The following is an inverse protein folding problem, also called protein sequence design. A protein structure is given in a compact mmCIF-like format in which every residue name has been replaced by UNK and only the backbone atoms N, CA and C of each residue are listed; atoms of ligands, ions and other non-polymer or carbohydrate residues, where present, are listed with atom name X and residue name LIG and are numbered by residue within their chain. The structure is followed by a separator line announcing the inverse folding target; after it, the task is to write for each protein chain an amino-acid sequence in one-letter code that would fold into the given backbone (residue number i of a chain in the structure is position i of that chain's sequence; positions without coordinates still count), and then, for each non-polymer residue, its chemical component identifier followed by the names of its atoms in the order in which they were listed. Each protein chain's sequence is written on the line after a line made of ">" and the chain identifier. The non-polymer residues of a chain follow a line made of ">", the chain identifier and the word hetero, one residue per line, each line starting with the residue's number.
data_IF_258835859659
#
_entry.id   IF_258835859659
#
_cell.length_a   1.000
_cell.length_b   1.000
_cell.length_c   1.000
_cell.angle_alpha   90.00
_cell.angle_beta   90.00
_cell.angle_gamma   90.00
#
_symmetry.space_group_name_H-M   'P 1'
#
loop_
_entity.id
_entity.type
_entity.pdbx_description
1 polymer ?
#
# COMPACT_ATOMS: atom_id res chain seq x y z
N UNK A 1 7.98 -41.59 -11.09
CA UNK A 1 8.04 -40.10 -10.07
C UNK A 1 8.12 -39.05 -11.05
N UNK A 2 7.82 -38.85 -11.50
CA UNK A 2 8.03 -36.82 -12.21
C UNK A 2 7.55 -36.07 -11.37
N UNK A 3 7.64 -35.43 -10.48
CA UNK A 3 6.79 -34.17 -9.60
C UNK A 3 6.60 -32.69 -10.37
N UNK A 4 5.81 -32.73 -10.51
CA UNK A 4 5.90 -30.98 -11.33
C UNK A 4 6.39 -30.32 -10.17
N UNK A 5 7.41 -29.04 -10.74
CA UNK A 5 7.77 -28.06 -9.45
C UNK A 5 6.64 -27.41 -9.04
N UNK A 6 6.41 -27.58 -8.15
CA UNK A 6 5.24 -26.66 -6.69
C UNK A 6 5.76 -25.21 -7.54
N UNK A 7 4.66 -24.60 -7.91
CA UNK A 7 4.76 -23.18 -8.15
C UNK A 7 5.41 -22.35 -6.82
N UNK A 8 5.86 -21.09 -6.73
CA UNK A 8 5.98 -20.25 -5.87
C UNK A 8 5.25 -20.20 -4.80
N UNK A 9 3.80 -19.87 -5.78
CA UNK A 9 2.14 -19.69 -5.41
C UNK A 9 2.07 -21.08 -4.28
N UNK A 10 2.22 -22.01 -5.03
CA UNK A 10 1.88 -23.15 -4.32
C UNK A 10 2.59 -23.71 -2.91
N UNK A 11 4.20 -23.41 -3.38
CA UNK A 11 5.04 -23.14 -2.00
C UNK A 11 4.61 -21.97 -0.83
N UNK A 12 4.15 -21.29 -1.23
CA UNK A 12 3.90 -19.91 -0.19
C UNK A 12 2.50 -20.45 0.14
N UNK A 13 1.16 -20.62 -0.67
CA UNK A 13 -0.09 -21.43 0.38
C UNK A 13 0.56 -22.56 1.29
N UNK A 14 1.72 -23.56 0.80
CA UNK A 14 1.53 -24.61 1.92
C UNK A 14 2.70 -24.14 2.72
N UNK A 15 3.35 -23.35 2.68
CA UNK A 15 4.15 -22.50 3.67
C UNK A 15 3.16 -21.93 4.88
N UNK A 16 2.62 -20.54 4.00
CA UNK A 16 1.11 -20.04 5.25
C UNK A 16 1.07 -21.10 5.74
N UNK A 17 -0.15 -22.34 5.58
CA UNK A 17 -0.78 -22.92 6.31
C UNK A 17 0.31 -23.79 7.37
N UNK A 18 1.84 -24.03 7.61
CA UNK A 18 2.67 -24.48 8.02
C UNK A 18 3.18 -23.49 8.69
N UNK A 19 2.94 -22.35 8.37
CA UNK A 19 3.85 -21.11 8.96
C UNK A 19 3.59 -20.07 10.09
N UNK A 20 3.39 -21.20 10.94
CA UNK A 20 3.85 -20.82 12.72
C UNK A 20 4.79 -21.38 13.00
N UNK A 21 5.33 -22.24 12.44
CA UNK A 21 6.39 -23.06 13.10
C UNK A 21 7.98 -22.73 12.98
N UNK A 22 8.53 -21.30 12.53
CA UNK A 22 9.15 -20.38 12.90
C UNK A 22 9.02 -19.29 13.38
N UNK A 23 8.98 -19.41 14.79
CA UNK A 23 9.00 -18.77 16.21
C UNK A 23 8.37 -19.35 17.15
N UNK A 24 9.46 -20.29 17.80
CA UNK A 24 9.02 -21.39 18.56
C UNK A 24 7.85 -21.17 20.01
N UNK A 25 7.01 -22.17 20.14
CA UNK A 25 6.32 -22.40 21.22
C UNK A 25 4.45 -23.20 20.75
N UNK A 26 5.36 -24.25 20.01
CA UNK A 26 4.09 -25.55 20.64
C UNK A 26 2.55 -25.27 20.24
N UNK A 27 2.62 -26.10 19.38
CA UNK A 27 1.07 -27.52 19.46
C UNK A 27 -0.51 -26.71 19.99
N UNK A 28 -1.56 -27.03 18.26
CA UNK A 28 -2.89 -27.81 18.99
C UNK A 28 -2.83 -28.55 17.70
N UNK A 29 -3.78 -29.28 17.85
CA UNK A 29 -3.83 -30.47 16.35
C UNK A 29 -4.74 -30.12 15.86
N UNK A 30 -4.50 -30.47 14.18
CA UNK A 30 -5.21 -29.95 13.34
C UNK A 30 -6.02 -31.15 12.64
N UNK A 31 -7.50 -30.84 12.60
CA UNK A 31 -8.78 -32.15 11.69
C UNK A 31 -7.88 -31.73 10.57
N UNK A 32 -8.22 -32.84 9.88
CA UNK A 32 -7.70 -33.55 8.66
C UNK A 32 -8.33 -32.79 7.47
N UNK A 33 -8.75 -31.41 7.52
CA UNK A 33 -9.09 -30.46 6.61
C UNK A 33 -8.03 -30.86 4.88
N UNK A 34 -7.20 -30.96 5.36
CA UNK A 34 -6.41 -30.81 4.35
C UNK A 34 -6.37 -32.77 3.38
N UNK A 35 -6.91 -33.44 3.52
CA UNK A 35 -7.68 -34.32 2.98
C UNK A 35 -8.40 -34.04 1.98
N UNK A 36 -9.70 -33.07 2.41
CA UNK A 36 -10.66 -32.54 1.95
C UNK A 36 -10.90 -31.35 0.47
N UNK A 37 -9.68 -30.85 0.97
CA UNK A 37 -8.58 -29.42 0.00
C UNK A 37 -8.19 -30.23 -1.50
N UNK A 38 -7.57 -31.44 -1.38
CA UNK A 38 -6.68 -32.29 -2.18
C UNK A 38 -8.13 -32.98 -3.45
N UNK A 39 -9.38 -33.13 -2.95
CA UNK A 39 -9.86 -34.51 -3.51
C UNK A 39 -11.51 -33.35 -4.40
N UNK A 40 -11.32 -31.87 -3.74
CA UNK A 40 -12.52 -31.23 -3.89
C UNK A 40 -12.17 -29.36 -3.93
N UNK A 41 -11.28 -28.48 -4.45
CA UNK A 41 -10.98 -27.28 -4.25
C UNK A 41 -11.49 -26.56 -4.56
N UNK A 42 -12.68 -27.01 -5.11
CA UNK A 42 -13.71 -25.36 -5.75
C UNK A 42 -14.57 -25.31 -4.49
N UNK A 43 -15.31 -27.00 -3.76
CA UNK A 43 -16.02 -26.91 -2.96
C UNK A 43 -15.31 -26.02 -1.22
N UNK A 44 -14.56 -26.68 -1.29
CA UNK A 44 -13.48 -25.96 -0.43
C UNK A 44 -13.50 -24.29 -0.32
N UNK A 45 -13.55 -23.56 -1.28
CA UNK A 45 -13.31 -22.60 -1.62
C UNK A 45 -14.60 -21.32 -1.60
N UNK A 46 -15.26 -22.32 -1.69
CA UNK A 46 -16.99 -21.44 -1.77
C UNK A 46 -17.22 -21.42 -0.47
N UNK A 47 -17.30 -22.74 0.43
CA UNK A 47 -17.70 -23.06 1.83
C UNK A 47 -16.33 -21.81 2.74
N UNK A 48 -15.14 -21.85 2.44
CA UNK A 48 -14.52 -20.21 3.20
C UNK A 48 -15.51 -18.91 2.47
N UNK A 49 -15.26 -18.87 1.26
CA UNK A 49 -15.86 -17.68 1.32
C UNK A 49 -17.44 -17.62 2.19
N UNK A 50 -18.17 -18.73 2.06
CA UNK A 50 -19.47 -18.20 2.58
C UNK A 50 -19.28 -17.63 4.32
N UNK A 51 -17.88 -18.35 4.83
CA UNK A 51 -17.78 -18.03 6.26
C UNK A 51 -17.24 -16.84 6.59
N UNK A 52 -16.19 -16.42 5.68
CA UNK A 52 -15.25 -15.12 5.38
C UNK A 52 -16.66 -14.02 5.37
N UNK A 53 -17.26 -14.52 4.33
CA UNK A 53 -18.84 -13.46 4.56
C UNK A 53 -19.66 -13.00 5.06
N UNK A 54 -19.96 -14.29 6.17
CA UNK A 54 -20.56 -14.20 7.46
C UNK A 54 -20.13 -13.35 8.72
N UNK A 55 -18.45 -14.00 8.44
CA UNK A 55 -17.86 -13.05 9.72
C UNK A 55 -17.35 -11.77 9.35
N UNK A 56 -17.29 -11.29 7.92
CA UNK A 56 -16.91 -10.01 7.32
C UNK A 56 -17.38 -8.98 8.29
N UNK A 57 -16.86 -7.41 8.65
CA UNK A 57 -17.55 -6.92 9.58
C UNK A 57 -18.01 -5.49 7.97
N UNK A 58 -18.68 -4.79 8.29
CA UNK A 58 -19.73 -3.65 7.64
C UNK A 58 -18.22 -2.66 7.58
N UNK A 59 -18.42 -2.85 6.35
CA UNK A 59 -17.01 -2.06 5.73
C UNK A 59 -17.89 -0.30 5.94
N UNK A 60 -16.97 1.15 5.57
CA UNK A 60 -17.71 2.40 6.35
C UNK A 60 -18.09 3.00 4.90
N UNK A 61 -17.49 2.88 3.69
CA UNK A 61 -17.41 3.90 2.79
C UNK A 61 -17.84 3.29 1.29
N UNK A 62 -19.35 3.41 1.42
CA UNK A 62 -20.48 2.69 0.56
C UNK A 62 -21.41 3.23 0.07
N UNK A 63 -22.44 3.27 -0.33
CA UNK A 63 -23.62 3.47 -0.67
C UNK A 63 -24.48 2.53 -1.69
N UNK A 64 -25.52 1.81 -1.43
CA UNK A 64 -26.58 0.77 -2.09
C UNK A 64 -27.86 1.92 -1.66
N UNK A 65 -28.05 0.75 -2.77
CA UNK A 65 -29.95 0.89 -4.17
C UNK A 65 -30.78 0.17 -2.42
N UNK A 66 -30.27 -0.65 -1.56
CA UNK A 66 -31.14 -1.25 -0.59
C UNK A 66 -31.24 0.01 0.70
N UNK A 67 -30.56 0.55 0.67
CA UNK A 67 -30.74 1.58 1.90
C UNK A 67 -32.12 2.39 1.66
N UNK A 68 -32.62 2.89 2.79
CA UNK A 68 -33.73 4.18 2.59
C UNK A 68 -33.35 5.14 2.24
N UNK A 69 -33.93 5.66 1.12
CA UNK A 69 -33.81 6.63 -0.09
C UNK A 69 -32.46 6.93 -0.78
N UNK A 70 -32.05 5.79 -1.55
CA UNK A 70 -30.97 5.33 -2.22
C UNK A 70 -30.29 6.93 -2.91
N UNK A 71 -28.90 7.75 -3.07
CA UNK A 71 -28.40 8.32 -3.52
C UNK A 71 -28.64 8.28 -5.23
N UNK A 72 -29.63 7.93 -5.49
CA UNK A 72 -29.50 8.33 -7.19
C UNK A 72 -28.79 8.70 -7.67
N UNK A 73 -28.27 9.74 -7.49
CA UNK A 73 -27.06 10.59 -8.54
C UNK A 73 -25.67 10.29 -8.45
N UNK A 74 -25.49 9.98 -6.74
CA UNK A 74 -24.72 8.47 -6.82
C UNK A 74 -24.07 7.26 -7.82
N UNK A 75 -25.45 6.97 -8.54
CA UNK A 75 -25.49 6.19 -9.42
C UNK A 75 -25.77 6.58 -10.99
N UNK A 76 -26.38 7.02 -11.18
CA UNK A 76 -27.14 7.93 -12.26
C UNK A 76 -26.75 8.80 -12.44
N UNK A 77 -26.54 9.76 -13.77
CA UNK A 77 -26.87 11.58 -14.32
C UNK A 77 -28.26 11.88 -13.85
N UNK A 78 -27.88 13.65 -13.92
CA UNK A 78 -29.13 14.13 -13.88
C UNK A 78 -29.96 13.90 -15.19
N UNK A 79 -30.02 13.43 -16.28
CA UNK A 79 -30.45 13.24 -17.32
C UNK A 79 -31.11 12.17 -17.56
N UNK A 80 -30.47 10.94 -17.00
CA UNK A 80 -30.65 9.59 -16.12
C UNK A 80 -32.32 9.54 -15.70
N UNK A 81 -32.64 10.47 -14.26
CA UNK A 81 -33.06 10.83 -13.07
C UNK A 81 -34.61 11.62 -14.07
N UNK A 82 -34.13 12.43 -14.55
CA UNK A 82 -35.06 13.22 -15.41
C UNK A 82 -35.96 12.95 -16.17
N UNK A 83 -35.40 12.01 -16.89
CA UNK A 83 -36.51 11.57 -17.83
C UNK A 83 -37.07 10.42 -17.56
N UNK A 84 -37.76 10.31 -16.49
CA UNK A 84 -39.42 9.80 -15.36
C UNK A 84 -38.94 8.45 -15.74
N UNK A 85 -37.74 7.71 -15.73
CA UNK A 85 -37.46 6.58 -15.97
C UNK A 85 -37.61 5.84 -14.52
N UNK A 86 -38.69 4.72 -13.94
CA UNK A 86 -38.30 3.98 -12.71
C UNK A 86 -37.39 3.14 -13.03
N UNK A 87 -36.07 3.66 -11.81
CA UNK A 87 -34.69 2.74 -11.90
C UNK A 87 -34.80 1.50 -11.29
N UNK A 88 -35.37 0.41 -11.64
CA UNK A 88 -36.12 -0.73 -10.67
C UNK A 88 -34.45 -1.75 -11.08
N UNK A 89 -34.40 -1.76 -9.66
CA UNK A 89 -32.69 -3.11 -9.26
C UNK A 89 -33.43 -4.36 -9.27
N UNK A 90 -33.32 -4.93 -9.61
CA UNK A 90 -33.37 -6.71 -9.88
C UNK A 90 -32.59 -7.13 -8.29
N UNK A 91 -31.72 -6.63 -7.99
CA UNK A 91 -30.85 -6.69 -6.72
C UNK A 91 -30.11 -5.48 -6.15
N UNK A 92 -30.27 -6.11 -4.50
CA UNK A 92 -29.11 -4.95 -3.71
C UNK A 92 -27.60 -4.63 -4.93
N UNK A 93 -27.79 -3.53 -5.22
CA UNK A 93 -26.45 -3.20 -6.03
C UNK A 93 -25.61 -2.01 -4.69
N UNK A 94 -24.10 -2.50 -4.55
CA UNK A 94 -23.37 -1.06 -3.38
C UNK A 94 -22.30 -0.81 -4.61
N UNK A 95 -22.39 0.82 -4.23
CA UNK A 95 -21.19 1.46 -5.45
C UNK A 95 -20.31 1.50 -3.80
N UNK A 96 -19.11 1.05 -3.55
CA UNK A 96 -18.22 0.99 -3.21
C UNK A 96 -17.55 2.61 -3.19
N UNK A 97 -16.86 3.50 -2.04
CA UNK A 97 -16.54 4.50 -2.30
C UNK A 97 -15.57 5.05 -1.38
N UNK A 98 -14.34 3.95 -1.18
CA UNK A 98 -13.43 3.79 -0.49
C UNK A 98 -12.15 3.89 -1.69
N UNK A 99 -12.33 3.55 -3.14
CA UNK A 99 -10.96 3.89 -3.42
C UNK A 99 -11.46 4.36 -4.70
N UNK A 100 -10.59 5.42 -5.83
CA UNK A 100 -10.91 5.67 -6.98
C UNK A 100 -11.13 4.97 -8.27
N UNK A 101 -11.26 3.67 -7.70
CA UNK A 101 -12.10 2.10 -8.63
C UNK A 101 -13.66 2.47 -8.87
N UNK A 102 -14.32 2.53 -8.00
CA UNK A 102 -15.75 3.45 -7.86
C UNK A 102 -16.68 2.47 -8.30
N UNK A 103 -16.08 0.80 -7.74
CA UNK A 103 -16.78 -0.41 -7.83
C UNK A 103 -18.34 -0.57 -7.59
N UNK A 104 -19.04 -0.47 -8.65
CA UNK A 104 -20.67 -0.94 -9.11
C UNK A 104 -20.30 -2.72 -8.51
N UNK A 105 -20.62 -3.02 -7.43
CA UNK A 105 -21.17 -4.61 -7.02
C UNK A 105 -22.38 -4.87 -6.59
N UNK A 106 -22.74 -6.18 -7.54
CA UNK A 106 -23.68 -7.01 -7.27
C UNK A 106 -23.97 -7.90 -6.11
N UNK A 107 -25.20 -8.26 -6.15
CA UNK A 107 -25.00 -8.98 -4.61
C UNK A 107 -24.27 -10.54 -4.82
N UNK A 108 -23.41 -10.78 -3.96
CA UNK A 108 -22.68 -12.02 -4.09
C UNK A 108 -21.11 -11.53 -4.80
N UNK A 109 -20.94 -10.39 -5.29
CA UNK A 109 -19.77 -9.94 -5.83
C UNK A 109 -18.64 -9.13 -5.12
N UNK A 110 -17.95 -9.30 -5.97
CA UNK A 110 -16.37 -8.71 -5.21
C UNK A 110 -16.50 -7.05 -6.33
N UNK A 111 -15.69 -6.59 -5.29
CA UNK A 111 -15.30 -4.85 -5.90
C UNK A 111 -13.83 -5.88 -6.92
N UNK A 112 -13.19 -4.89 -7.26
CA UNK A 112 -11.77 -5.18 -8.17
C UNK A 112 -10.67 -5.48 -7.48
N UNK A 113 -10.76 -5.05 -5.96
CA UNK A 113 -9.85 -5.41 -4.78
C UNK A 113 -10.04 -7.32 -4.14
N UNK A 114 -10.82 -7.37 -4.61
CA UNK A 114 -11.20 -9.15 -4.12
C UNK A 114 -11.30 -9.09 -2.74
N UNK A 115 -11.13 -8.03 -2.18
CA UNK A 115 -11.27 -7.77 -0.11
C UNK A 115 -12.62 -7.26 0.33
N UNK A 116 -13.60 -6.83 -0.72
CA UNK A 116 -14.63 -6.33 -0.48
C UNK A 116 -15.93 -7.02 -1.26
N UNK A 117 -16.71 -7.26 -0.90
CA UNK A 117 -18.07 -8.07 -1.20
C UNK A 117 -19.29 -7.35 -0.59
N UNK A 118 -20.45 -7.04 -1.59
CA UNK A 118 -21.50 -6.92 -1.46
C UNK A 118 -22.57 -8.00 -0.33
N UNK A 119 -22.65 -8.15 0.52
CA UNK A 119 -24.19 -9.32 1.06
C UNK A 119 -24.90 -8.78 1.58
N UNK A 120 -26.14 -9.24 0.51
CA UNK A 120 -27.34 -8.62 1.03
C UNK A 120 -27.87 -7.32 1.11
N UNK A 121 -26.79 -5.98 0.23
CA UNK A 121 -27.11 -4.93 -0.15
C UNK A 121 -25.96 -4.37 0.81
N UNK A 122 -25.20 -4.75 1.57
CA UNK A 122 -24.21 -4.19 2.27
C UNK A 122 -22.59 -4.75 2.27
N UNK A 123 -22.13 -3.93 1.87
CA UNK A 123 -20.52 -3.92 1.60
C UNK A 123 -19.73 -4.71 3.05
N UNK A 124 -19.34 -5.67 2.80
CA UNK A 124 -18.20 -6.55 3.84
C UNK A 124 -16.61 -6.55 3.45
N UNK A 125 -16.35 -6.02 4.44
CA UNK A 125 -14.10 -6.33 4.41
C UNK A 125 -13.90 -7.77 4.80
N UNK A 126 -14.02 -8.15 3.34
CA UNK A 126 -13.20 -9.75 3.65
C UNK A 126 -12.26 -9.98 4.45
N UNK A 127 -11.60 -9.04 4.60
CA UNK A 127 -9.88 -9.01 5.05
C UNK A 127 -9.85 -8.35 6.70
N UNK A 128 -10.59 -7.71 7.52
CA UNK A 128 -10.40 -7.03 8.56
C UNK A 128 -10.16 -8.22 9.48
N UNK A 129 -8.93 -8.05 10.42
CA UNK A 129 -8.49 -9.05 10.75
C UNK A 129 -7.77 -9.93 10.86
N UNK A 130 -7.49 -9.99 9.29
CA UNK A 130 -6.72 -11.03 8.35
C UNK A 130 -5.42 -11.15 8.18
N UNK A 131 -4.31 -10.15 9.10
CA UNK A 131 -3.07 -10.34 8.19
C UNK A 131 -2.80 -11.47 7.67
N UNK A 132 -1.86 -11.62 6.48
CA UNK A 132 -1.08 -12.54 5.93
C UNK A 132 0.08 -12.85 5.87
N UNK A 133 0.91 -11.60 6.35
CA UNK A 133 1.88 -11.41 6.35
C UNK A 133 2.35 -10.47 7.15
N UNK A 134 3.25 -10.60 8.23
CA UNK A 134 4.13 -9.42 9.67
C UNK A 134 5.35 -9.87 9.44
N UNK A 135 6.27 -9.02 9.26
CA UNK A 135 7.53 -8.25 9.64
C UNK A 135 7.80 -7.88 10.65
N UNK A 136 9.15 -7.75 11.32
CA UNK A 136 9.83 -6.47 12.00
C UNK A 136 10.71 -6.41 10.95
N UNK A 137 10.58 -4.96 9.76
CA UNK A 137 11.50 -5.06 8.98
C UNK A 137 11.83 -3.25 9.25
N UNK A 138 13.24 -2.61 8.89
CA UNK A 138 13.86 -0.82 9.14
C UNK A 138 12.65 -0.23 8.76
N UNK A 139 12.71 0.81 8.89
CA UNK A 139 11.55 1.69 8.18
C UNK A 139 12.11 2.33 6.85
N UNK A 140 13.20 2.27 6.69
CA UNK A 140 14.03 2.12 5.32
C UNK A 140 13.61 1.26 4.19
N UNK A 141 13.37 0.04 4.45
CA UNK A 141 12.29 -0.85 3.47
C UNK A 141 11.13 -0.56 2.87
N UNK A 142 10.95 0.81 3.78
CA UNK A 142 9.20 1.39 3.34
C UNK A 142 9.68 3.04 2.86
N UNK A 143 10.74 3.26 2.14
CA UNK A 143 11.56 4.50 2.18
C UNK A 143 10.83 5.22 2.06
N UNK A 144 10.72 5.31 4.03
CA UNK A 144 10.80 6.46 4.67
C UNK A 144 11.99 7.19 5.11
N UNK A 145 12.63 8.19 4.64
CA UNK A 145 14.35 8.59 5.12
C UNK A 145 14.07 9.63 5.69
N UNK A 146 12.85 10.01 5.79
CA UNK A 146 12.31 11.37 6.85
C UNK A 146 11.53 11.28 7.57
N UNK A 147 11.44 9.93 7.95
CA UNK A 147 10.70 9.48 8.97
C UNK A 147 11.09 8.58 9.65
N UNK A 148 11.46 8.97 11.24
CA UNK A 148 11.90 8.09 12.15
C UNK A 148 13.20 7.17 11.64
N UNK A 149 13.89 7.60 10.95
CA UNK A 149 15.65 6.84 10.32
C UNK A 149 16.12 5.87 11.24
N UNK A 150 16.06 4.74 11.05
CA UNK A 150 16.92 3.38 11.35
C UNK A 150 15.61 2.56 12.81
N UNK A 151 14.78 3.23 12.68
CA UNK A 151 13.33 3.02 13.57
C UNK A 151 13.46 1.30 12.95
N UNK A 152 12.65 0.35 13.64
CA UNK A 152 12.12 -0.71 13.37
C UNK A 152 10.71 -0.81 13.32
N UNK A 153 10.20 -1.39 12.22
CA UNK A 153 8.25 -1.05 11.86
C UNK A 153 8.08 -2.43 11.61
N UNK A 154 6.76 -2.83 12.72
CA UNK A 154 5.87 -3.82 12.67
C UNK A 154 5.26 -3.43 11.29
N UNK A 155 5.66 -4.54 10.33
CA UNK A 155 5.16 -4.53 8.97
C UNK A 155 3.54 -5.27 8.60
N UNK A 156 2.57 -5.35 8.11
CA UNK A 156 1.33 -5.57 8.36
C UNK A 156 0.61 -6.02 6.72
N UNK A 157 0.14 -6.58 5.92
CA UNK A 157 -0.57 -6.88 4.46
C UNK A 157 -2.19 -8.00 4.69
N UNK A 158 -2.61 -7.51 4.21
CA UNK A 158 -3.82 -8.61 3.86
C UNK A 158 -3.63 -8.67 2.43
N UNK A 159 -4.53 -9.77 2.49
CA UNK A 159 -4.93 -9.93 0.70
C UNK A 159 -5.77 -8.53 0.06
N UNK A 160 -5.08 -8.96 -1.38
CA UNK A 160 -5.92 -8.03 -2.09
C UNK A 160 -5.27 -6.65 -2.47
N UNK A 161 -5.53 -5.97 -3.86
CA UNK A 161 -5.16 -4.62 -4.02
C UNK A 161 -6.02 -4.14 -5.21
N UNK A 162 -6.48 -2.75 -5.43
CA UNK A 162 -7.16 -2.19 -6.22
C UNK A 162 -6.77 -1.85 -7.65
N UNK A 163 -5.92 -2.40 -7.76
CA UNK A 163 -4.56 -2.21 -9.09
C UNK A 163 -4.34 -3.51 -9.10
N UNK A 164 -3.92 -3.52 -10.75
CA UNK A 164 -3.43 -4.48 -11.43
C UNK A 164 -1.62 -4.06 -12.19
N UNK A 165 -1.10 -4.15 -11.24
CA UNK A 165 0.54 -3.42 -11.54
C UNK A 165 1.05 -4.62 -12.59
N UNK A 166 1.42 -4.41 -13.79
CA UNK A 166 2.27 -5.83 -14.58
C UNK A 166 3.64 -6.11 -13.98
N UNK A 167 3.98 -4.98 -13.08
CA UNK A 167 5.41 -4.86 -12.18
C UNK A 167 5.25 -5.56 -10.90
N UNK A 168 4.03 -5.72 -10.14
CA UNK A 168 4.08 -5.82 -8.60
C UNK A 168 5.06 -7.16 -8.40
N UNK A 169 6.15 -6.15 -7.19
CA UNK A 169 6.27 -7.29 -6.95
C UNK A 169 6.42 -8.34 -5.48
N UNK A 170 5.09 -7.83 -5.09
CA UNK A 170 4.02 -8.77 -4.33
C UNK A 170 2.92 -8.91 -4.81
N UNK A 171 3.21 -9.23 -5.74
CA UNK A 171 1.71 -10.03 -6.90
C UNK A 171 0.80 -11.27 -5.93
N UNK A 172 1.42 -12.22 -5.65
CA UNK A 172 1.65 -13.19 -4.66
C UNK A 172 -0.04 -12.47 -3.56
N UNK A 173 0.28 -11.55 -2.73
CA UNK A 173 -0.76 -11.38 -1.98
C UNK A 173 -1.67 -10.29 -2.78
N UNK A 174 -0.93 -9.51 -3.68
CA UNK A 174 -1.85 -8.57 -3.71
C UNK A 174 -2.93 -8.97 -4.95
N UNK A 175 -2.60 -9.77 -5.81
CA UNK A 175 -3.41 -10.54 -6.54
C UNK A 175 -4.34 -11.57 -6.34
N UNK A 176 -4.18 -12.03 -4.87
CA UNK A 176 -4.89 -12.92 -4.24
C UNK A 176 -6.45 -12.86 -3.88
N UNK A 177 -7.31 -13.82 -3.66
CA UNK A 177 -8.65 -13.74 -3.26
C UNK A 177 -8.39 -14.14 -1.54
N UNK A 178 -9.08 -13.76 -0.40
CA UNK A 178 -8.85 -14.12 1.29
C UNK A 178 -8.88 -15.20 1.50
N UNK A 179 -9.50 -16.02 0.40
CA UNK A 179 -9.81 -17.60 0.63
C UNK A 179 -8.77 -17.97 0.28
N UNK A 180 -7.45 -17.61 -0.38
CA UNK A 180 -6.34 -18.06 -0.67
C UNK A 180 -5.71 -18.41 0.31
N UNK A 181 -6.09 -17.79 1.60
CA UNK A 181 -4.78 -17.71 2.93
C UNK A 181 -5.51 -17.95 4.21
N UNK A 182 -6.18 -18.87 4.64
CA UNK A 182 -6.90 -19.07 5.49
C UNK A 182 -6.06 -18.77 6.94
N UNK A 183 -6.47 -17.42 7.43
CA UNK A 183 -5.92 -17.19 8.60
C UNK A 183 -6.41 -17.07 9.79
N UNK A 184 -5.91 -17.34 10.77
CA UNK A 184 -7.15 -16.72 12.09
C UNK A 184 -7.47 -15.18 12.49
N UNK A 185 -8.21 -14.68 12.93
CA UNK A 185 -8.36 -13.68 13.55
C UNK A 185 -7.63 -13.18 13.97
N UNK A 186 -7.25 -11.53 14.31
CA UNK A 186 -6.28 -11.34 15.08
C UNK A 186 -7.24 -9.92 15.16
N UNK A 187 -7.12 -9.22 16.87
CA UNK A 187 -7.77 -8.15 17.20
C UNK A 187 -6.71 -7.15 16.28
N UNK A 188 -7.51 -5.47 16.62
CA UNK A 188 -6.50 -4.68 16.43
C UNK A 188 -5.49 -4.15 17.53
N UNK A 189 -6.11 -4.46 18.84
CA UNK A 189 -5.04 -4.54 20.52
C UNK A 189 -3.94 -5.46 19.93
N UNK A 190 -4.08 -6.66 19.42
CA UNK A 190 -3.20 -7.29 19.86
C UNK A 190 -1.93 -6.79 18.40
N UNK A 191 -2.27 -6.33 17.48
CA UNK A 191 -1.17 -6.03 16.62
C UNK A 191 -0.76 -5.13 17.17
N UNK A 192 -1.00 -3.97 17.96
CA UNK A 192 -0.63 -2.84 18.55
C UNK A 192 0.44 -3.66 20.03
N UNK A 193 -0.08 -4.47 20.81
CA UNK A 193 0.25 -5.26 21.66
C UNK A 193 1.96 -5.96 20.90
N UNK A 194 1.82 -6.96 19.90
CA UNK A 194 2.33 -7.33 19.58
C UNK A 194 3.87 -6.48 19.18
N UNK A 195 3.57 -5.11 17.87
CA UNK A 195 4.47 -3.89 17.69
C UNK A 195 5.57 -3.88 18.94
N UNK A 196 4.55 -3.36 20.35
CA UNK A 196 5.13 -3.02 21.28
C UNK A 196 6.19 -3.96 21.74
N UNK A 197 5.87 -5.66 21.85
CA UNK A 197 6.92 -6.24 22.53
C UNK A 197 7.65 -6.72 21.63
N UNK A 198 7.99 -6.35 20.58
CA UNK A 198 8.93 -6.25 19.97
C UNK A 198 10.00 -4.92 19.19
N UNK A 199 9.88 -4.34 20.28
CA UNK A 199 10.05 -3.33 20.14
C UNK A 199 10.11 -2.25 18.81
N UNK A 200 9.21 -2.42 18.03
CA UNK A 200 8.94 -1.43 17.05
C UNK A 200 7.93 -0.43 17.06
N UNK A 201 8.46 0.83 17.52
CA UNK A 201 8.07 2.50 17.51
C UNK A 201 6.91 2.52 16.33
N UNK A 202 7.03 1.93 15.40
CA UNK A 202 6.25 2.08 14.04
C UNK A 202 5.64 0.81 13.62
N UNK A 203 4.15 1.20 12.98
CA UNK A 203 3.66 0.35 12.53
C UNK A 203 3.18 0.69 11.41
N UNK A 204 3.44 -0.21 10.02
CA UNK A 204 3.41 -0.20 9.09
C UNK A 204 2.69 -1.01 8.41
N UNK A 205 1.62 -0.01 7.54
CA UNK A 205 0.52 -1.00 6.60
C UNK A 205 1.22 -0.87 5.45
N UNK A 206 1.92 -2.17 4.55
CA UNK A 206 2.78 -1.83 3.49
C UNK A 206 2.41 -3.26 3.09
N UNK A 207 3.70 -3.96 1.62
CA UNK A 207 3.27 -4.76 0.96
C UNK A 207 2.08 -5.20 0.31
N UNK A 208 1.23 -4.90 -0.11
CA UNK A 208 -0.11 -5.14 -1.28
C UNK A 208 -0.54 -3.34 -0.70
N UNK A 209 -1.80 -3.02 -1.06
CA UNK A 209 -2.30 -1.95 -1.17
C UNK A 209 -3.37 -1.98 0.45
N UNK A 210 -3.06 -0.83 1.55
CA UNK A 210 -3.83 -0.87 2.84
C UNK A 210 -4.91 -0.54 2.71
N UNK A 211 -5.25 0.84 1.78
CA UNK A 211 -6.81 1.02 0.96
C UNK A 211 -7.78 -0.33 1.82
N UNK A 212 -7.27 -1.25 1.20
CA UNK A 212 -8.17 -1.85 1.12
C UNK A 212 -9.02 -2.53 2.75
N UNK A 213 -8.02 -2.25 3.55
CA UNK A 213 -8.04 -2.93 5.23
C UNK A 213 -8.55 -1.50 5.58
N UNK A 214 -8.69 -0.30 4.78
CA UNK A 214 -9.07 0.61 5.78
C UNK A 214 -9.56 0.72 7.46
N UNK A 215 -10.44 -0.11 8.23
CA UNK A 215 -11.48 0.02 8.92
C UNK A 215 -10.58 -0.58 9.46
N UNK A 216 -9.69 -1.74 9.63
CA UNK A 216 -8.74 -2.63 10.27
C UNK A 216 -7.67 -1.80 10.97
N UNK A 217 -6.52 -1.43 9.68
CA UNK A 217 -5.78 -0.09 9.69
C UNK A 217 -6.06 1.43 10.86
N UNK A 218 -7.28 1.43 10.85
CA UNK A 218 -7.29 2.46 11.47
C UNK A 218 -7.55 2.51 12.99
N UNK A 219 -8.33 0.80 13.21
CA UNK A 219 -8.25 0.84 14.88
C UNK A 219 -7.35 0.17 15.21
N UNK A 220 -6.08 -0.52 14.27
CA UNK A 220 -5.03 -0.58 14.95
C UNK A 220 -4.07 0.80 15.46
N UNK A 221 -4.49 1.31 14.52
CA UNK A 221 -3.22 3.08 14.56
C UNK A 221 -4.31 3.89 16.19
N UNK A 222 -5.64 3.43 16.21
CA UNK A 222 -6.28 3.82 17.86
C UNK A 222 -5.45 3.61 18.35
N UNK A 223 -5.20 1.97 18.26
CA UNK A 223 -5.36 1.00 19.30
C UNK A 223 -3.66 0.92 19.78
N UNK A 224 -2.83 1.66 19.11
CA UNK A 224 -0.86 1.48 18.80
C UNK A 224 -1.08 2.92 19.80
N UNK A 225 -1.84 4.17 19.30
CA UNK A 225 -1.38 5.60 20.17
C UNK A 225 -1.75 5.50 21.30
N UNK A 226 -2.11 5.13 22.28
CA UNK A 226 -1.76 5.28 23.82
C UNK A 226 -0.36 4.66 24.20
N UNK A 227 0.28 3.20 23.50
CA UNK A 227 0.84 2.98 22.94
C UNK A 227 2.81 3.69 22.95
N UNK A 228 2.03 4.59 22.51
CA UNK A 228 3.17 5.81 22.13
C UNK A 228 3.48 4.92 20.35
N UNK A 229 2.73 4.46 19.92
CA UNK A 229 3.74 3.43 18.48
C UNK A 229 3.13 4.60 17.33
N UNK A 230 4.00 4.95 16.69
CA UNK A 230 3.31 5.71 15.08
C UNK A 230 2.97 4.74 14.01
N UNK A 231 2.27 5.08 13.59
CA UNK A 231 1.13 4.12 11.85
C UNK A 231 2.06 5.17 11.17
N UNK A 232 2.37 4.23 9.62
CA UNK A 232 2.38 4.84 8.94
C UNK A 232 1.73 3.89 7.53
N UNK A 233 1.49 4.64 6.63
CA UNK A 233 1.04 3.89 5.38
C UNK A 233 2.05 3.92 4.01
N UNK A 234 1.82 2.87 3.64
CA UNK A 234 2.51 2.69 2.08
C UNK A 234 1.60 2.38 0.96
N UNK A 235 1.03 3.39 0.19
CA UNK A 235 -0.12 3.26 -0.73
C UNK A 235 0.43 3.41 -1.99
N UNK A 236 -0.24 3.26 -3.33
CA UNK A 236 -0.18 3.37 -4.51
C UNK A 236 -1.18 4.75 -4.54
N UNK A 237 -1.90 5.42 -3.91
CA UNK A 237 -2.74 6.40 -3.79
C UNK A 237 -3.98 6.92 -4.25
N UNK A 238 -4.59 4.92 -4.84
CA UNK A 238 -5.71 5.33 -5.72
C UNK A 238 -6.89 5.88 -5.09
N UNK A 239 -6.72 6.19 -3.64
CA UNK A 239 -8.30 6.43 -3.17
C UNK A 239 -9.59 7.35 -3.47
N UNK A 240 -10.11 7.17 -2.21
CA UNK A 240 -11.21 8.66 -2.71
C UNK A 240 -10.81 9.78 -1.25
N UNK A 241 -11.41 10.96 -1.87
CA UNK A 241 -10.95 11.96 -0.42
C UNK A 241 -11.54 11.94 0.61
N UNK A 242 -12.55 11.66 1.33
CA UNK A 242 -13.17 11.45 2.17
C UNK A 242 -12.51 10.32 2.92
N UNK A 243 -12.41 9.44 2.43
CA UNK A 243 -11.36 7.94 3.20
C UNK A 243 -9.87 8.57 3.16
N UNK A 244 -9.59 9.04 2.81
CA UNK A 244 -7.73 9.62 2.42
C UNK A 244 -7.62 10.92 3.76
N UNK A 245 -8.97 11.58 3.61
CA UNK A 245 -8.91 12.54 5.17
C UNK A 245 -8.77 11.71 6.24
N UNK A 246 -9.68 10.67 6.82
CA UNK A 246 -9.65 9.93 7.77
C UNK A 246 -8.52 9.30 7.87
N UNK A 247 -7.60 8.78 7.29
CA UNK A 247 -6.37 7.89 7.03
C UNK A 247 -5.55 9.19 7.42
N UNK A 248 -5.36 10.44 6.80
CA UNK A 248 -4.19 11.54 7.14
C UNK A 248 -4.72 12.02 8.73
N UNK A 249 -6.17 11.84 9.40
CA UNK A 249 -5.65 12.26 10.70
C UNK A 249 -5.30 11.30 11.44
N UNK A 250 -5.71 10.06 11.18
CA UNK A 250 -5.55 8.62 11.99
C UNK A 250 -3.92 8.19 11.89
N UNK A 251 -3.02 8.57 10.50
CA UNK A 251 -1.54 8.35 10.54
C UNK A 251 -0.66 9.84 10.60
N UNK A 252 0.45 9.15 11.12
CA UNK A 252 1.87 10.12 11.04
C UNK A 252 2.43 10.05 10.36
N UNK A 253 2.46 8.95 9.29
CA UNK A 253 3.27 9.28 7.37
C UNK A 253 2.69 8.52 6.69
N UNK A 254 2.37 9.51 5.62
CA UNK A 254 1.97 8.61 4.11
C UNK A 254 3.13 8.57 3.34
N UNK A 255 3.38 7.10 2.78
CA UNK A 255 4.02 6.98 1.01
C UNK A 255 3.61 6.89 0.08
N UNK A 256 3.58 8.01 -0.81
CA UNK A 256 2.61 7.20 -2.01
C UNK A 256 3.36 7.11 -3.61
N UNK A 257 3.48 5.60 -4.00
CA UNK A 257 3.71 5.45 -5.11
C UNK A 257 3.07 5.88 -6.29
N UNK A 258 4.00 7.34 -7.02
CA UNK A 258 3.91 7.71 -7.98
C UNK A 258 4.21 7.23 -9.47
N UNK A 259 3.79 6.20 -9.78
CA UNK A 259 4.44 4.65 -10.48
C UNK A 259 4.81 4.99 -11.87
N UNK A 260 4.26 6.63 -12.50
CA UNK A 260 4.60 7.01 -13.48
C UNK A 260 3.73 8.32 -13.50
N UNK A 261 4.05 9.56 -14.59
CA UNK A 261 3.73 10.50 -14.69
C UNK A 261 2.67 10.26 -16.60
N UNK A 262 2.56 9.66 -16.73
CA UNK A 262 1.52 9.43 -17.68
C UNK A 262 0.27 9.02 -17.60
N UNK A 263 -0.66 9.16 -18.32
CA UNK A 263 -2.04 8.36 -18.36
C UNK A 263 -2.40 7.18 -18.65
N UNK A 264 -1.62 6.87 -19.52
CA UNK A 264 -1.31 6.03 -21.22
C UNK A 264 -0.44 4.59 -20.12
N UNK A 265 0.58 4.81 -19.49
CA UNK A 265 1.03 3.99 -18.48
C UNK A 265 -0.29 3.97 -17.05
N UNK A 266 -0.69 4.70 -16.35
CA UNK A 266 -1.33 3.97 -15.41
C UNK A 266 -2.80 2.94 -15.95
N UNK A 267 -3.39 3.42 -17.32
CA UNK A 267 -4.19 2.74 -17.67
C UNK A 267 -3.88 1.30 -18.20
N UNK A 268 -2.53 1.47 -18.78
CA UNK A 268 -1.68 -0.40 -19.60
C UNK A 268 -1.30 -0.83 -19.00
N UNK A 269 -0.20 -0.38 -17.81
CA UNK A 269 0.37 -0.50 -17.00
C UNK A 269 0.13 -1.34 -15.41
N UNK A 270 -0.86 -0.31 -15.00
CA UNK A 270 -0.89 -0.19 -13.89
C UNK A 270 -2.76 -0.65 -13.29
N UNK A 271 -3.57 -0.49 -14.06
CA UNK A 271 -4.92 -0.93 -14.45
C UNK A 271 -5.71 0.39 -13.81
N UNK A 272 -5.29 1.66 -13.41
CA UNK A 272 -5.55 2.68 -12.98
C UNK A 272 -5.67 4.02 -14.13
N UNK A 273 -6.28 5.06 -13.39
CA UNK A 273 -5.96 6.52 -13.92
C UNK A 273 -4.57 7.53 -12.86
N UNK A 274 -3.66 8.24 -13.47
CA UNK A 274 -3.20 8.80 -12.90
C UNK A 274 -3.43 10.26 -11.88
N UNK A 275 -4.71 10.80 -12.54
CA UNK A 275 -5.32 11.85 -11.96
C UNK A 275 -5.75 11.66 -10.05
N UNK A 276 -6.31 10.85 -10.05
CA UNK A 276 -6.84 10.04 -8.78
C UNK A 276 -5.76 9.97 -7.68
N UNK A 277 -4.28 9.31 -8.15
CA UNK A 277 -3.47 9.69 -7.51
C UNK A 277 -2.64 11.03 -6.67
N UNK A 278 -2.62 11.91 -7.78
CA UNK A 278 -2.12 12.82 -7.74
C UNK A 278 -2.79 14.05 -6.93
N UNK A 279 -4.42 13.51 -7.09
CA UNK A 279 -4.99 14.22 -5.91
C UNK A 279 -5.15 13.67 -4.56
N UNK A 280 -4.72 12.39 -4.65
CA UNK A 280 -4.23 12.18 -3.29
C UNK A 280 -2.86 12.63 -2.62
N UNK A 281 -2.25 12.42 -3.23
CA UNK A 281 -0.31 12.89 -2.59
C UNK A 281 -0.87 14.43 -2.58
N UNK A 282 -1.73 15.73 -2.80
CA UNK A 282 -1.76 17.14 -2.87
C UNK A 282 -2.79 17.30 -1.73
N UNK A 283 -3.67 16.22 -1.42
CA UNK A 283 -4.30 16.02 -0.11
C UNK A 283 -3.07 15.90 1.15
N UNK A 284 -2.31 14.56 1.02
CA UNK A 284 -2.03 14.10 2.00
C UNK A 284 -0.47 15.19 2.30
N UNK A 285 -0.32 15.65 1.40
CA UNK A 285 0.76 17.20 1.68
C UNK A 285 0.19 18.28 2.38
N UNK A 286 -1.43 18.31 2.12
CA UNK A 286 -1.71 19.30 2.78
C UNK A 286 -2.49 19.10 4.31
N UNK A 287 -2.43 17.78 4.73
CA UNK A 287 -2.45 17.45 6.33
C UNK A 287 -0.79 17.66 7.34
N UNK A 288 -1.60 16.83 8.24
CA UNK A 288 -0.29 16.75 9.11
C UNK A 288 0.78 15.98 9.19
N UNK A 289 0.34 14.78 8.33
CA UNK A 289 0.62 13.40 8.22
C UNK A 289 2.47 13.31 6.96
N UNK A 290 3.22 13.27 7.95
CA UNK A 290 4.85 12.64 6.52
C UNK A 290 4.42 12.74 5.60
N UNK A 291 4.67 12.79 4.57
CA UNK A 291 4.53 12.58 3.28
C UNK A 291 6.00 12.51 2.57
N UNK A 292 6.51 11.01 1.33
CA UNK A 292 7.17 10.50 0.46
C UNK A 292 6.63 10.00 -0.17
N UNK A 293 7.13 10.03 -1.43
CA UNK A 293 6.98 10.02 -2.89
C UNK A 293 7.82 8.19 -3.13
N UNK A 294 7.50 7.65 -4.10
CA UNK A 294 7.90 7.03 -4.68
C UNK A 294 8.14 6.37 -6.13
N UNK A 295 9.14 6.50 -7.08
CA UNK A 295 8.66 5.93 -8.33
C UNK A 295 9.52 4.76 -8.56
N UNK A 296 8.92 3.68 -8.63
CA UNK A 296 10.14 2.26 -8.86
C UNK A 296 9.84 2.39 -10.79
N UNK A 297 11.06 2.97 -11.19
CA UNK A 297 11.11 3.15 -12.21
C UNK A 297 11.32 1.71 -13.15
N UNK A 298 10.54 1.58 -14.04
CA UNK A 298 10.59 0.29 -14.89
C UNK A 298 10.80 0.55 -16.38
N UNK A 299 12.13 -0.10 -16.81
CA UNK A 299 12.56 0.68 -18.03
C UNK A 299 11.78 0.25 -18.85
N UNK A 300 11.98 1.00 -20.57
CA UNK A 300 10.67 0.91 -21.21
C UNK A 300 9.64 1.30 -21.18
N UNK A 301 8.44 1.44 -19.56
CA UNK A 301 7.21 2.03 -19.40
C UNK A 301 7.37 3.56 -18.34
N UNK A 302 8.45 3.96 -17.73
CA UNK A 302 8.19 5.04 -17.14
C UNK A 302 9.47 5.86 -17.23
N UNK A 303 10.46 5.39 -17.59
CA UNK A 303 11.98 5.90 -17.59
C UNK A 303 12.49 6.91 -18.44
N UNK A 304 11.38 7.33 -19.38
CA UNK A 304 12.03 8.36 -20.26
C UNK A 304 11.93 9.71 -19.94
N UNK A 305 12.62 10.31 -20.17
CA UNK A 305 13.68 11.82 -19.64
C UNK A 305 12.15 12.75 -19.43
N UNK A 306 11.24 12.72 -20.78
CA UNK A 306 9.88 13.57 -20.48
C UNK A 306 8.88 13.16 -19.33
N UNK A 307 9.12 11.92 -18.94
CA UNK A 307 7.94 10.96 -17.82
C UNK A 307 8.93 11.59 -16.42
N UNK A 308 9.99 11.16 -16.98
CA UNK A 308 10.99 12.20 -15.71
C UNK A 308 10.89 13.38 -14.58
N UNK A 309 10.81 14.10 -16.09
CA UNK A 309 10.99 15.36 -15.85
C UNK A 309 9.26 16.06 -15.62
N UNK A 310 8.78 15.35 -16.24
CA UNK A 310 7.06 15.93 -15.87
C UNK A 310 6.73 15.50 -14.70
N UNK A 311 7.16 14.41 -13.43
CA UNK A 311 6.91 14.03 -12.55
C UNK A 311 7.41 14.99 -11.54
N UNK A 312 9.21 15.15 -11.73
CA UNK A 312 10.07 16.30 -10.91
C UNK A 312 9.12 17.65 -10.97
N UNK A 313 8.82 18.32 -12.12
CA UNK A 313 8.15 19.85 -12.52
C UNK A 313 6.66 19.43 -11.17
N UNK A 314 5.91 18.64 -11.98
CA UNK A 314 4.92 18.26 -10.90
C UNK A 314 5.29 18.36 -9.08
N UNK A 315 5.77 17.37 -8.81
CA UNK A 315 6.32 17.32 -7.31
C UNK A 315 6.64 18.87 -7.08
N UNK A 316 7.89 19.68 -7.67
CA UNK A 316 7.72 20.83 -7.55
C UNK A 316 7.31 21.79 -7.45
N UNK A 317 6.20 22.06 -8.27
CA UNK A 317 5.32 23.21 -8.74
C UNK A 317 4.48 22.80 -7.25
N UNK A 318 3.96 21.71 -7.10
CA UNK A 318 2.62 21.39 -6.44
C UNK A 318 2.77 21.11 -4.98
N UNK A 319 4.25 20.78 -4.79
CA UNK A 319 4.37 20.47 -3.00
C UNK A 319 5.73 20.88 -2.80
N UNK A 320 6.36 21.36 -3.71
CA UNK A 320 7.63 22.10 -2.86
C UNK A 320 9.01 21.36 -3.18
N UNK A 321 10.10 21.81 -2.44
CA UNK A 321 11.21 21.95 -2.72
C UNK A 321 11.33 20.26 -1.38
N UNK A 322 10.58 20.16 -0.37
CA UNK A 322 10.93 19.51 0.81
C UNK A 322 10.92 17.68 0.68
N UNK A 323 9.46 17.84 -0.07
CA UNK A 323 8.80 16.22 0.16
C UNK A 323 9.83 15.06 -1.16
N UNK A 324 9.90 14.18 0.25
CA UNK A 324 11.13 13.43 -0.24
C UNK A 324 10.71 12.63 -1.77
N UNK A 325 11.28 12.48 -2.84
CA UNK A 325 11.42 11.35 -3.88
C UNK A 325 12.21 10.50 -3.80
N UNK A 326 11.67 9.04 -4.27
CA UNK A 326 12.99 8.06 -4.22
C UNK A 326 12.06 7.54 -5.43
N UNK A 327 13.60 7.25 -6.28
CA UNK A 327 13.86 6.76 -7.87
C UNK A 327 14.37 5.45 -7.24
N UNK A 328 13.34 4.30 -7.09
CA UNK A 328 13.67 3.21 -6.92
C UNK A 328 14.09 1.84 -8.09
N UNK A 329 15.05 1.39 -8.24
CA UNK A 329 15.46 0.03 -8.95
C UNK A 329 14.33 -0.86 -9.20
N UNK A 330 14.22 -1.27 -10.33
CA UNK A 330 12.94 -2.10 -10.52
C UNK A 330 13.41 -3.55 -10.97
N UNK A 331 13.19 -4.59 -10.29
CA UNK A 331 13.64 -5.55 -10.63
C UNK A 331 12.50 -6.66 -11.78
N UNK A 332 12.88 -7.53 -12.05
CA UNK A 332 12.24 -8.21 -13.18
C UNK A 332 11.22 -9.20 -12.49
N UNK A 333 10.26 -8.79 -12.00
CA UNK A 333 8.70 -9.63 -11.59
C UNK A 333 7.56 -9.77 -12.10
N UNK A 334 7.27 -10.98 -11.79
CA UNK A 334 4.89 -11.05 -12.09
C UNK A 334 5.20 -10.60 -13.75
N UNK A 335 4.65 -9.71 -14.10
CA UNK A 335 4.34 -10.11 -15.68
C UNK A 335 5.53 -9.24 -16.37
N UNK A 336 6.55 -8.61 -16.13
CA UNK A 336 7.15 -8.04 -16.66
C UNK A 336 8.70 -8.69 -16.53
N UNK A 337 8.86 -10.12 -16.94
CA UNK A 337 10.36 -10.88 -16.53
C UNK A 337 11.34 -10.83 -17.73
N UNK A 338 11.03 -10.54 -18.63
CA UNK A 338 11.22 -9.68 -19.71
C UNK A 338 11.75 -8.88 -19.95
N UNK A 339 11.49 -7.44 -19.42
CA UNK A 339 12.67 -6.50 -19.18
C UNK A 339 13.50 -6.49 -18.21
N UNK A 340 14.98 -5.90 -18.25
CA UNK A 340 15.96 -5.94 -17.73
C UNK A 340 15.66 -5.18 -16.28
N UNK A 341 16.34 -5.39 -14.65
CA UNK A 341 16.59 -4.56 -13.73
C UNK A 341 16.66 -3.10 -14.05
N UNK A 342 16.47 -2.30 -13.59
CA UNK A 342 16.97 -0.77 -13.73
C UNK A 342 18.17 -0.36 -14.07
N UNK A 343 18.81 0.08 -15.44
CA UNK A 343 20.37 0.86 -15.26
C UNK A 343 20.61 1.54 -14.05
N UNK A 344 21.63 1.38 -13.45
CA UNK A 344 21.37 2.69 -12.66
C UNK A 344 22.32 3.73 -12.74
N UNK A 345 22.48 3.88 -14.05
CA UNK A 345 22.31 5.32 -14.85
C UNK A 345 21.09 5.81 -15.12
N UNK A 346 20.22 5.29 -15.36
CA UNK A 346 18.76 5.89 -15.83
C UNK A 346 18.15 6.34 -14.16
N UNK A 347 18.34 5.89 -12.92
CA UNK A 347 18.07 6.10 -11.74
C UNK A 347 19.02 7.62 -11.20
N UNK A 348 20.20 7.23 -11.23
CA UNK A 348 20.94 8.77 -11.48
C UNK A 348 20.57 9.64 -11.89
N UNK A 349 20.02 9.58 -13.86
CA UNK A 349 19.66 10.81 -14.60
C UNK A 349 17.75 10.96 -13.87
N UNK A 350 16.94 10.32 -13.09
CA UNK A 350 16.07 10.33 -12.40
C UNK A 350 16.30 11.75 -11.38
N UNK A 351 17.06 11.22 -10.66
CA UNK A 351 17.89 12.26 -9.31
C UNK A 351 18.36 13.24 -9.66
N UNK A 352 19.72 13.36 -10.95
CA UNK A 352 19.92 14.78 -11.53
C UNK A 352 18.65 15.80 -12.22
N UNK A 353 17.63 15.19 -12.82
CA UNK A 353 16.49 15.89 -13.15
C UNK A 353 16.03 16.46 -12.07
N UNK A 354 15.82 15.76 -11.07
CA UNK A 354 14.97 15.93 -9.89
C UNK A 354 15.85 17.13 -9.00
N UNK A 355 17.29 16.99 -9.10
CA UNK A 355 18.19 18.13 -8.52
C UNK A 355 18.06 19.52 -8.87
N UNK A 356 18.25 19.31 -10.12
CA UNK A 356 17.94 21.09 -11.11
C UNK A 356 16.92 21.20 -11.35
N UNK A 357 15.49 20.42 -11.17
CA UNK A 357 14.51 21.23 -10.59
C UNK A 357 13.90 21.77 -9.61
N UNK A 358 15.02 21.66 -8.39
CA UNK A 358 15.23 22.66 -6.96
C UNK A 358 14.36 21.27 -6.22
N UNK A 359 14.65 20.27 -6.15
CA UNK A 359 14.05 19.16 -5.05
C UNK A 359 15.31 18.93 -4.48
N UNK A 360 14.94 19.01 -3.15
CA UNK A 360 16.11 19.20 -2.15
C UNK A 360 16.52 17.55 -1.39
N UNK A 361 15.69 16.53 -1.66
CA UNK A 361 15.97 14.98 -1.45
C UNK A 361 15.28 14.37 -2.51
N UNK A 362 15.72 13.99 -3.48
CA UNK A 362 15.49 13.00 -4.41
C UNK A 362 17.01 12.17 -4.41
N UNK A 363 16.38 10.82 -3.58
CA UNK A 363 16.90 9.29 -3.52
C UNK A 363 16.99 8.13 -4.91
N UNK A 364 18.06 7.95 -4.76
CA UNK A 364 18.57 6.40 -5.56
C UNK A 364 18.23 5.13 -4.50
N UNK A 365 17.29 4.77 -5.01
CA UNK A 365 16.78 3.43 -4.17
C UNK A 365 17.09 2.19 -5.15
N UNK A 366 17.18 1.25 -3.80
CA UNK A 366 17.53 -0.32 -4.08
C UNK A 366 18.71 -0.48 -4.99
N UNK A 367 19.53 0.15 -4.47
CA UNK A 367 20.84 0.27 -5.00
C UNK A 367 21.49 0.63 -3.87
N UNK A 368 22.65 -0.71 -3.16
CA UNK A 368 22.99 -0.66 -1.88
C UNK A 368 24.52 -0.01 -2.01
N UNK A 369 24.77 1.03 -1.08
CA UNK A 369 26.00 1.98 -0.99
C UNK A 369 26.25 2.59 -2.13
N UNK A 370 25.12 3.19 -2.82
CA UNK A 370 24.98 4.19 -3.77
C UNK A 370 24.96 5.59 -3.01
N UNK A 371 25.96 6.36 -3.55
CA UNK A 371 25.99 7.75 -2.95
C UNK A 371 24.63 8.83 -2.63
N UNK A 372 23.62 8.34 -4.16
CA UNK A 372 22.20 8.88 -3.78
C UNK A 372 21.09 8.59 -2.98
N UNK A 373 21.64 7.31 -1.82
CA UNK A 373 20.48 6.63 -1.43
C UNK A 373 20.95 8.05 0.55
N UNK A 374 21.96 8.70 0.36
CA UNK A 374 22.22 9.49 1.45
C UNK A 374 21.73 10.57 1.40
N UNK A 375 20.96 11.30 2.63
CA UNK A 375 20.34 12.45 3.06
C UNK A 375 21.63 13.57 2.81
N UNK A 376 21.50 14.49 1.77
CA UNK A 376 22.57 15.67 2.39
C UNK A 376 21.79 16.83 2.59
N UNK A 377 22.27 17.77 3.11
CA UNK A 377 21.71 19.20 4.32
C UNK A 377 21.64 20.30 3.02
N UNK A 378 19.95 20.66 2.10
CA UNK A 378 20.24 21.57 1.25
C UNK A 378 20.80 22.93 1.50
N UNK A 379 21.77 23.21 2.48
CA UNK A 379 22.24 24.41 2.76
C UNK A 379 23.85 24.35 3.05
N UNK A 380 24.26 23.27 3.16
CA UNK A 380 25.73 23.03 3.04
C UNK A 380 26.53 21.99 2.31
N UNK A 381 25.36 21.14 1.58
CA UNK A 381 26.02 20.28 0.60
C UNK A 381 26.49 19.13 1.54
N UNK A 382 26.30 18.86 2.95
CA UNK A 382 27.00 17.93 3.66
C UNK A 382 26.43 16.14 3.89
N UNK A 383 26.75 15.58 3.73
CA UNK A 383 26.04 14.61 3.97
C UNK A 383 25.78 14.57 5.46
N UNK A 384 24.04 14.52 5.80
CA UNK A 384 23.76 14.18 7.18
C UNK A 384 23.38 13.25 7.77
N UNK A 385 22.51 12.14 6.53
CA UNK A 385 22.23 10.69 7.25
C UNK A 385 22.96 10.06 5.67
N UNK A 386 23.93 8.85 6.65
CA UNK A 386 24.63 8.42 5.67
C UNK A 386 23.73 6.54 5.50
N UNK A 387 23.79 6.17 4.67
CA UNK A 387 23.07 5.04 4.53
C UNK A 387 23.61 3.98 3.81
N UNK A 388 23.35 2.33 4.14
CA UNK A 388 24.07 1.16 3.22
C UNK A 388 22.85 0.32 2.97
N UNK A 389 22.23 0.37 1.66
CA UNK A 389 20.33 -0.78 1.85
C UNK A 389 19.84 0.14 2.93
N UNK A 390 19.35 -0.73 3.41
CA UNK A 390 18.36 -0.42 4.45
C UNK A 390 18.56 0.08 6.23
N UNK A 391 19.91 0.14 6.12
CA UNK A 391 20.71 0.20 7.39
C UNK A 391 21.36 1.44 7.53
N UNK A 392 21.27 2.68 9.04
CA UNK A 392 21.45 4.15 9.15
C UNK A 392 23.18 3.89 9.60
N UNK A 393 24.03 4.24 8.76
CA UNK A 393 25.53 4.49 9.52
C UNK A 393 26.08 5.38 10.04
N UNK A 394 25.18 6.56 10.09
CA UNK A 394 25.69 7.67 10.41
C UNK A 394 24.81 8.85 10.60
N UNK A 395 24.31 9.71 11.33
CA UNK A 395 23.09 10.89 11.56
C UNK A 395 24.06 12.19 11.97
N UNK A 396 23.77 12.97 11.50
CA UNK A 396 24.79 14.39 11.88
C UNK A 396 23.46 15.56 11.99
N UNK A 397 22.47 15.29 12.55
CA UNK A 397 21.27 15.60 13.17
C UNK A 397 21.54 16.26 14.39
N UNK A 398 20.44 17.45 14.98
CA UNK A 398 20.41 17.64 16.02
C UNK A 398 18.89 18.14 16.19
N UNK A 399 18.21 17.95 16.65
CA UNK A 399 16.76 18.50 16.92
C UNK A 399 16.11 19.03 15.24
N UNK A 400 16.28 17.86 14.40
CA UNK A 400 15.69 18.42 12.96
C UNK A 400 16.25 19.20 12.13
N UNK A 401 17.89 19.46 13.10
CA UNK A 401 19.00 20.60 11.99
C UNK A 401 20.31 20.11 11.61
N UNK A 402 20.77 20.15 10.36
CA UNK A 402 22.13 19.85 10.25
C UNK A 402 23.31 20.46 10.81
N UNK A 403 24.12 19.59 11.60
CA UNK A 403 25.31 19.46 12.62
C UNK A 403 26.30 20.46 12.38
N UNK A 404 26.10 21.02 10.95
CA UNK A 404 27.66 21.41 9.82
C UNK A 404 27.13 22.97 10.14
N UNK A 405 25.18 23.21 10.08
CA UNK A 405 25.53 24.49 9.41
C UNK A 405 24.13 24.82 9.65
N UNK A 406 23.14 24.08 10.80
CA UNK A 406 22.15 24.28 11.41
C UNK A 406 20.90 24.67 10.33
N UNK A 407 21.12 24.28 9.41
CA UNK A 407 20.01 24.11 8.45
C UNK A 407 18.84 23.28 9.00
N UNK A 408 17.40 23.97 9.21
CA UNK A 408 16.53 22.85 9.07
C UNK A 408 16.51 21.90 7.97
N UNK A 409 16.07 20.36 8.54
CA UNK A 409 15.99 19.40 7.23
C UNK A 409 14.42 18.69 7.62
N UNK A 410 13.71 19.18 6.61
CA UNK A 410 12.46 18.96 6.68
C UNK A 410 12.17 17.26 7.14
N UNK A 411 11.63 16.84 7.53
CA UNK A 411 11.08 15.26 8.02
C UNK A 411 10.64 15.63 9.65
N UNK A 412 10.82 14.58 10.43
CA UNK A 412 10.25 13.64 11.50
C UNK A 412 11.47 12.40 12.24
N UNK A 413 11.73 13.31 13.14
CA UNK A 413 13.15 12.95 13.67
C UNK A 413 13.20 12.52 15.25
N UNK A 414 13.66 11.35 15.47
CA UNK A 414 13.51 11.04 17.26
C UNK A 414 14.51 12.17 18.04
#
# INVERSE_FOLDING_TARGET
>A
MTGQPLSRREFLKQAARYGVILGGGGIALSHPSWLLDLLNPGLNAAALLNDLAKEAPRARFWISTAMPNPDCLGCHTPDEIAAEKTHAHEQAIVKCLLCAQGCMIKQGERGKCRARMNVKGELRSLVYGRPITIHVDPIEKKPFYHFLPGANAYSLATAGCPLACKFCQNWEISQARPEDYPVDYVAPQAVANAAASRNAPIIAFTYNEPTVFAEYLLDIARAARPQNIRSVLVSCGFMNAEPLTEMCEALDAIKIDLKGFSDDFYRDVAGAALKPVLRSIKQAAKSAAHLEIVNLVVPTLNDSEEMLTGLAEWVMGELGPDVPIHFTRFHPDYQLPNLPPTPVATLERARAIALQKGIHYPYVGNVPGHPGNNTYCPGCGSVIIRRSGFFVLEMQLKKGRCSFCNHPIAGVWA
#
